data_IF_369394920615
#
_entry.id   IF_369394920615
#
_cell.length_a   1.000
_cell.length_b   1.000
_cell.length_c   1.000
_cell.angle_alpha   90.00
_cell.angle_beta   90.00
_cell.angle_gamma   90.00
#
_symmetry.space_group_name_H-M   'P 1'
#
loop_
_entity.id
_entity.type
_entity.pdbx_description
1 polymer ?
#
# COMPACT_ATOMS: atom_id res chain seq x y z
N UNK A 1 -19.63 -18.19 9.08
CA UNK A 1 -20.30 -16.51 9.93
C UNK A 1 -19.33 -15.67 10.31
N UNK A 2 -18.08 -16.82 11.09
CA UNK A 2 -16.63 -15.78 12.13
C UNK A 2 -15.98 -15.52 11.22
N UNK A 3 -15.72 -16.30 10.00
CA UNK A 3 -14.75 -14.89 9.11
C UNK A 3 -15.27 -14.23 9.08
N UNK A 4 -16.23 -13.90 8.34
CA UNK A 4 -16.87 -12.50 7.54
C UNK A 4 -16.70 -11.42 9.14
N UNK A 5 -17.25 -11.66 10.15
CA UNK A 5 -17.17 -11.08 11.55
C UNK A 5 -15.60 -10.98 11.41
N UNK A 6 -14.58 -11.53 11.24
CA UNK A 6 -13.23 -11.51 11.48
C UNK A 6 -12.56 -10.31 10.25
N UNK A 7 -13.39 -10.32 9.01
CA UNK A 7 -12.47 -9.74 7.97
C UNK A 7 -13.36 -8.30 8.35
N UNK A 8 -14.54 -7.92 8.67
CA UNK A 8 -15.61 -6.85 8.79
C UNK A 8 -14.59 -5.82 10.00
N UNK A 9 -14.66 -6.67 11.17
CA UNK A 9 -13.76 -6.40 12.26
C UNK A 9 -12.42 -5.51 11.73
N UNK A 10 -11.16 -6.36 11.36
CA UNK A 10 -9.90 -5.62 10.75
C UNK A 10 -10.22 -4.89 9.91
N UNK A 11 -11.11 -4.65 8.83
CA UNK A 11 -11.26 -3.27 7.86
C UNK A 11 -11.76 -2.50 8.52
N UNK A 12 -12.78 -2.56 9.82
CA UNK A 12 -12.98 -1.38 10.79
C UNK A 12 -11.28 -0.74 11.29
N UNK A 13 -10.92 -1.31 11.77
CA UNK A 13 -9.58 -1.38 12.91
C UNK A 13 -8.51 -0.27 11.97
N UNK A 14 -8.53 -1.12 10.30
CA UNK A 14 -7.83 -0.37 9.61
C UNK A 14 -8.21 1.06 9.13
N UNK A 15 -9.79 0.97 8.72
CA UNK A 15 -10.49 2.19 8.38
C UNK A 15 -10.11 3.29 9.38
N UNK A 16 -10.41 2.81 10.34
CA UNK A 16 -10.44 3.47 11.76
C UNK A 16 -8.79 4.52 11.93
N UNK A 17 -8.24 3.35 12.02
CA UNK A 17 -6.54 3.44 11.88
C UNK A 17 -6.00 4.44 11.04
N UNK A 18 -5.83 4.33 10.12
CA UNK A 18 -5.21 4.75 9.05
C UNK A 18 -6.30 5.23 7.59
N UNK A 19 -7.04 5.62 7.72
CA UNK A 19 -8.20 6.60 6.54
C UNK A 19 -8.02 8.12 6.89
N UNK A 20 -7.73 8.60 7.66
CA UNK A 20 -7.28 10.19 7.78
C UNK A 20 -5.52 10.12 7.24
N UNK A 21 -4.83 9.19 7.26
CA UNK A 21 -3.45 9.46 6.98
C UNK A 21 -3.23 9.11 5.51
N UNK A 22 -3.97 8.00 5.08
CA UNK A 22 -4.19 7.69 3.62
C UNK A 22 -4.51 9.21 2.56
N UNK A 23 -5.60 9.95 3.03
CA UNK A 23 -6.41 11.05 2.59
C UNK A 23 -5.27 12.19 2.54
N UNK A 24 -3.99 12.04 3.45
CA UNK A 24 -3.56 12.64 3.95
C UNK A 24 -2.46 13.21 2.70
N UNK A 25 -1.99 11.83 2.00
CA UNK A 25 -0.66 10.91 1.20
C UNK A 25 -0.60 12.51 0.35
N UNK A 26 0.46 12.75 -0.58
CA UNK A 26 0.78 13.61 -1.46
C UNK A 26 0.80 12.38 -2.40
N UNK A 27 0.86 12.74 -4.01
CA UNK A 27 0.96 11.82 -4.97
C UNK A 27 2.01 11.31 -4.75
N UNK A 28 3.30 11.69 -4.61
CA UNK A 28 4.40 10.77 -4.60
C UNK A 28 4.76 10.50 -3.47
N UNK A 29 4.40 10.63 -2.05
CA UNK A 29 4.23 9.22 -1.13
C UNK A 29 3.25 8.11 -1.28
N UNK A 30 1.97 8.79 -1.42
CA UNK A 30 0.98 7.44 -2.14
C UNK A 30 2.31 6.59 -3.42
N UNK A 31 2.53 7.15 -4.02
CA UNK A 31 3.41 6.05 -5.17
C UNK A 31 4.61 5.46 -4.08
N UNK A 32 5.51 5.97 -3.40
CA UNK A 32 6.26 5.53 -2.05
C UNK A 32 5.19 4.25 -1.60
N UNK A 33 4.35 4.33 -1.24
CA UNK A 33 3.54 3.52 -0.66
C UNK A 33 3.26 2.16 -1.68
N UNK A 34 2.70 2.40 -2.49
CA UNK A 34 2.62 1.24 -3.51
C UNK A 34 3.69 0.21 -3.57
N UNK A 35 4.71 1.23 -3.96
CA UNK A 35 5.75 0.62 -3.78
C UNK A 35 6.55 -0.44 -2.51
N UNK A 36 6.38 0.10 -1.39
CA UNK A 36 6.63 -0.77 -0.42
C UNK A 36 5.55 -2.23 -0.08
N UNK A 37 4.30 -1.82 -0.50
CA UNK A 37 3.39 -2.87 -0.24
C UNK A 37 4.05 -4.03 -1.42
N UNK A 38 3.83 -3.84 -2.29
CA UNK A 38 4.78 -4.87 -3.40
C UNK A 38 6.24 -5.39 -3.17
N UNK A 39 6.75 -4.43 -2.32
CA UNK A 39 8.05 -4.81 -1.65
C UNK A 39 7.85 -6.01 -0.65
N UNK A 40 6.90 -5.87 0.10
CA UNK A 40 6.52 -6.71 1.24
C UNK A 40 5.66 -8.05 0.94
N UNK A 41 4.64 -7.71 -0.29
CA UNK A 41 4.01 -8.53 -0.39
C UNK A 41 4.35 -9.37 -1.97
N UNK A 42 5.21 -9.02 -2.80
CA UNK A 42 6.09 -9.98 -3.98
C UNK A 42 4.44 -9.24 -5.27
N UNK A 43 3.45 -8.99 -4.78
CA UNK A 43 2.34 -8.24 -5.44
C UNK A 43 2.24 -7.49 -5.65
N UNK A 44 2.29 -6.63 -7.04
CA UNK A 44 2.21 -5.56 -8.03
C UNK A 44 1.25 -5.02 -7.17
N UNK A 45 0.75 -4.01 -7.13
CA UNK A 45 -0.43 -2.95 -6.13
C UNK A 45 -1.99 -3.55 -7.11
N UNK A 46 -1.51 -3.71 -8.73
CA UNK A 46 -3.02 -3.69 -8.99
C UNK A 46 -3.27 -5.29 -8.86
N UNK A 47 -2.28 -6.20 -8.42
CA UNK A 47 -2.74 -7.57 -7.81
C UNK A 47 -3.92 -7.28 -6.80
N UNK A 48 -2.82 -6.42 -5.90
CA UNK A 48 -3.36 -6.53 -4.73
C UNK A 48 -4.75 -5.84 -4.64
N UNK A 49 -4.77 -5.19 -5.62
CA UNK A 49 -6.47 -4.50 -5.99
C UNK A 49 -7.73 -5.57 -6.24
N UNK A 50 -7.12 -7.26 -6.79
CA UNK A 50 -7.76 -7.97 -7.49
C UNK A 50 -8.31 -8.94 -6.59
N UNK A 51 -7.43 -9.19 -5.48
CA UNK A 51 -7.39 -10.10 -4.39
C UNK A 51 -8.11 -9.75 -2.88
N UNK A 52 -8.02 -8.57 -2.70
CA UNK A 52 -8.46 -8.00 -1.41
C UNK A 52 -10.00 -6.96 -1.85
N UNK A 53 -10.75 -7.77 -0.76
CA UNK A 53 -12.16 -7.20 -1.75
C UNK A 53 -12.62 -6.51 -0.32
N UNK A 54 -13.59 -5.24 0.06
CA UNK A 54 -13.93 -5.10 0.91
C UNK A 54 -14.43 -3.61 1.02
N UNK A 55 -14.94 -3.09 2.07
CA UNK A 55 -14.89 -1.20 2.06
C UNK A 55 -13.80 -0.54 2.34
N UNK A 56 -12.81 -1.09 2.94
CA UNK A 56 -11.58 -0.29 3.35
C UNK A 56 -10.85 -0.12 1.99
N UNK A 57 -10.64 -1.20 1.31
CA UNK A 57 -10.11 -1.60 -0.20
C UNK A 57 -10.60 -0.35 -0.65
N UNK A 58 -11.90 -0.29 -0.76
CA UNK A 58 -12.84 0.92 -1.82
C UNK A 58 -12.76 2.26 -1.22
N UNK A 59 -12.50 2.56 -0.17
CA UNK A 59 -11.89 3.74 0.39
C UNK A 59 -10.51 4.05 0.14
N UNK A 60 -9.47 3.79 0.08
CA UNK A 60 -8.25 3.60 -0.12
C UNK A 60 -8.21 3.39 -1.66
N UNK A 61 -9.00 2.75 -2.95
CA UNK A 61 -9.27 2.87 -4.09
C UNK A 61 -9.42 4.37 -4.53
N UNK A 62 -10.52 4.72 -3.54
CA UNK A 62 -10.81 6.27 -4.14
C UNK A 62 -9.96 7.37 -3.80
N UNK A 63 -9.20 6.73 -2.50
CA UNK A 63 -7.85 8.13 -2.07
C UNK A 63 -6.86 7.74 -3.26
N UNK A 64 -6.64 7.11 -4.00
CA UNK A 64 -5.20 6.83 -4.93
C UNK A 64 -5.69 6.49 -6.49
N UNK A 65 -7.01 6.58 -6.78
CA UNK A 65 -7.67 6.34 -8.01
C UNK A 65 -6.67 7.04 -9.22
N UNK A 66 -6.23 8.80 -8.97
CA UNK A 66 -5.44 8.94 -9.74
C UNK A 66 -4.43 8.65 -9.94
N UNK A 67 -3.63 8.12 -9.15
CA UNK A 67 -2.12 7.46 -9.34
C UNK A 67 -2.27 5.66 -9.89
N UNK A 68 -3.30 5.34 -9.83
CA UNK A 68 -3.27 3.97 -10.02
C UNK A 68 -3.50 3.75 -11.72
N UNK A 69 -3.60 4.97 -12.80
CA UNK A 69 -3.61 4.87 -13.87
C UNK A 69 -2.69 4.51 -14.55
N UNK A 70 -0.91 5.14 -14.22
CA UNK A 70 -0.04 5.41 -14.89
C UNK A 70 1.57 3.83 -14.27
N UNK A 71 1.02 3.64 -13.36
CA UNK A 71 2.32 2.94 -12.51
C UNK A 71 2.17 1.60 -11.96
N UNK A 72 0.94 1.57 -11.99
CA UNK A 72 0.29 -0.30 -10.94
C UNK A 72 1.48 -1.07 -11.48
N UNK A 73 1.27 -1.51 -12.85
CA UNK A 73 2.14 -2.57 -13.62
C UNK A 73 3.43 -2.92 -13.32
N UNK A 74 3.56 -1.30 -12.46
CA UNK A 74 5.75 -1.24 -12.14
C UNK A 74 5.28 -2.24 -11.42
N UNK A 75 6.82 -2.81 -11.27
CA UNK A 75 6.99 -3.71 -10.18
C UNK A 75 8.08 -3.22 -8.99
N UNK A 76 8.00 -3.11 -7.83
CA UNK A 76 9.41 -2.82 -7.12
C UNK A 76 10.63 -2.83 -7.23
N UNK A 77 11.56 -2.03 -7.81
CA UNK A 77 13.36 -3.11 -8.29
C UNK A 77 13.85 -2.54 -7.44
N UNK A 78 14.52 -3.00 -6.30
CA UNK A 78 15.45 -2.94 -5.16
C UNK A 78 16.70 -2.09 -5.82
N UNK A 79 16.84 -2.90 -7.27
CA UNK A 79 18.43 -2.90 -7.58
C UNK A 79 18.71 -1.63 -9.07
N UNK A 80 17.36 -1.30 -9.45
CA UNK A 80 16.98 -0.22 -10.45
C UNK A 80 16.80 1.04 -9.86
N UNK A 81 15.30 1.23 -10.14
CA UNK A 81 14.68 2.67 -10.03
C UNK A 81 14.19 2.89 -8.47
N UNK A 82 14.32 1.98 -7.76
CA UNK A 82 13.86 1.72 -6.29
C UNK A 82 14.68 1.44 -5.37
N UNK A 83 16.38 2.04 -5.64
CA UNK A 83 17.49 0.94 -5.38
C UNK A 83 17.35 2.22 -3.76
N UNK A 84 17.58 3.64 -3.92
CA UNK A 84 16.97 4.52 -3.29
C UNK A 84 16.42 4.07 -2.01
N UNK A 85 15.02 3.93 -2.36
CA UNK A 85 14.05 3.83 -1.73
C UNK A 85 14.53 2.31 -0.42
N UNK A 86 15.15 1.64 -1.25
CA UNK A 86 15.39 0.16 -0.20
C UNK A 86 16.54 0.50 0.59
N UNK A 87 17.54 1.60 0.03
CA UNK A 87 18.31 1.59 1.08
C UNK A 87 18.12 2.32 2.31
N UNK A 88 17.06 3.29 2.52
CA UNK A 88 16.30 3.65 3.36
C UNK A 88 15.51 3.01 4.01
N UNK A 89 15.29 1.94 3.45
CA UNK A 89 13.93 0.74 4.12
C UNK A 89 14.89 -0.07 5.00
N UNK A 90 16.62 -0.59 4.02
CA UNK A 90 17.08 -1.27 5.30
C UNK A 90 17.84 -1.18 6.29
N UNK A 91 18.12 0.92 5.78
CA UNK A 91 18.76 1.64 7.51
C UNK A 91 17.45 1.63 8.35
N UNK A 92 16.32 1.61 8.26
CA UNK A 92 15.33 1.94 9.24
C UNK A 92 15.09 0.63 9.86
N UNK A 93 15.19 -0.85 8.91
CA UNK A 93 15.11 -2.35 9.27
C UNK A 93 16.27 -2.18 10.29
N UNK A 94 17.46 -1.84 10.16
CA UNK A 94 18.72 -1.98 11.23
C UNK A 94 18.70 -1.33 12.28
N UNK A 95 17.50 0.03 12.28
CA UNK A 95 17.71 0.73 13.66
C UNK A 95 18.90 1.56 13.54
N UNK A 96 19.28 2.13 11.97
CA UNK A 96 20.44 3.05 11.68
C UNK A 96 19.57 4.51 11.65
N UNK A 97 18.64 4.36 11.37
CA UNK A 97 17.89 5.82 11.54
C UNK A 97 16.64 5.51 11.86
#
# INVERSE_FOLDING_TARGET
KERKNYINRLEKELTNQYADELEKLTFTQGKILFKLIDRETGNSSYELVKELKGKFMAFFWNSFARIFGYNLKEKYDPYGKDANIEQIVVLIENGAI
#
